data_IF_034466378083
#
_entry.id   IF_034466378083
#
_cell.length_a   1.000
_cell.length_b   1.000
_cell.length_c   1.000
_cell.angle_alpha   90.00
_cell.angle_beta   90.00
_cell.angle_gamma   90.00
#
_symmetry.space_group_name_H-M   'P 1'
#
loop_
_entity.id
_entity.type
_entity.pdbx_description
1 polymer ?
#
# COMPACT_ATOMS: atom_id res chain seq x y z
N UNK A 1 -24.62 -11.47 0.71
CA UNK A 1 -22.68 -10.91 0.67
C UNK A 1 -22.57 -10.06 -0.35
N UNK A 2 -21.67 -9.30 -0.09
CA UNK A 2 -21.16 -8.36 -0.72
C UNK A 2 -20.54 -8.76 -1.67
N UNK A 3 -20.40 -8.63 -3.22
CA UNK A 3 -20.62 -8.71 -4.63
C UNK A 3 -19.36 -7.31 -4.90
N UNK A 4 -18.46 -6.55 -4.27
CA UNK A 4 -17.74 -5.60 -4.71
C UNK A 4 -16.76 -5.95 -5.77
N UNK A 5 -16.82 -5.11 -6.99
CA UNK A 5 -16.02 -4.82 -8.11
C UNK A 5 -14.68 -4.61 -7.85
N UNK A 6 -14.58 -4.16 -7.09
CA UNK A 6 -13.04 -4.22 -5.97
C UNK A 6 -12.86 -3.70 -4.93
N UNK A 7 -11.84 -5.11 -4.36
CA UNK A 7 -11.47 -4.55 -2.57
C UNK A 7 -10.16 -4.22 -2.97
N UNK A 8 -9.50 -2.87 -2.05
CA UNK A 8 -8.61 -2.17 -1.92
C UNK A 8 -8.02 -2.92 -0.08
N UNK A 9 -7.00 -3.22 0.28
CA UNK A 9 -6.26 -3.60 1.63
C UNK A 9 -4.89 -3.06 1.59
N UNK A 10 -4.81 -1.83 2.52
CA UNK A 10 -3.93 -1.09 3.05
C UNK A 10 -3.43 -1.38 3.92
N UNK A 11 -1.83 -1.60 4.45
CA UNK A 11 -1.80 -1.81 6.20
C UNK A 11 -2.23 -0.19 6.40
N UNK A 12 -2.12 -0.80 8.07
CA UNK A 12 -2.15 0.39 8.92
C UNK A 12 -0.49 1.11 9.05
N UNK A 13 -0.52 2.36 9.24
CA UNK A 13 0.36 2.80 9.06
C UNK A 13 0.33 3.88 10.05
N UNK A 14 1.02 4.75 11.02
CA UNK A 14 1.45 5.64 12.03
C UNK A 14 1.91 6.89 11.16
N UNK A 15 1.04 7.76 10.95
CA UNK A 15 1.78 9.22 10.25
C UNK A 15 1.49 10.27 11.00
N UNK A 16 2.13 11.19 11.05
CA UNK A 16 2.46 12.46 11.16
C UNK A 16 1.21 12.90 10.89
N UNK A 17 0.47 13.13 9.33
CA UNK A 17 -0.34 13.65 8.84
C UNK A 17 -1.54 13.45 9.96
N UNK A 18 -1.37 12.01 10.26
CA UNK A 18 -2.98 11.38 11.07
C UNK A 18 -2.82 11.36 12.80
N UNK A 19 -1.54 12.41 13.01
CA UNK A 19 -1.37 11.94 14.67
C UNK A 19 -1.39 10.67 15.03
N UNK A 20 -1.12 9.47 14.38
CA UNK A 20 -1.07 8.26 14.88
C UNK A 20 0.45 8.02 15.14
N UNK A 21 1.42 8.35 14.92
CA UNK A 21 3.09 8.52 15.62
C UNK A 21 3.27 7.59 16.99
N UNK A 22 3.47 6.63 17.18
CA UNK A 22 3.53 5.89 18.68
C UNK A 22 2.21 5.19 18.93
N UNK A 23 1.22 5.36 18.24
CA UNK A 23 0.17 4.79 18.76
C UNK A 23 0.37 2.68 18.24
N UNK A 24 0.99 2.23 17.75
CA UNK A 24 1.03 0.67 17.58
C UNK A 24 0.20 -0.05 16.74
N UNK A 25 -0.66 1.11 15.60
CA UNK A 25 -1.35 0.81 15.38
C UNK A 25 -1.11 -0.55 13.55
N UNK A 26 0.33 -0.08 13.29
CA UNK A 26 0.83 -1.42 12.26
C UNK A 26 0.59 -2.19 13.08
N UNK A 27 0.23 -3.51 12.03
CA UNK A 27 0.80 -4.97 12.36
C UNK A 27 2.06 -5.57 12.02
N UNK A 28 1.88 -6.44 13.12
CA UNK A 28 3.52 -7.22 12.70
C UNK A 28 3.33 -8.20 11.57
N UNK A 29 4.66 -8.35 11.09
CA UNK A 29 4.59 -8.81 10.24
C UNK A 29 3.91 -10.41 9.88
N UNK A 30 3.96 -11.11 11.25
CA UNK A 30 3.43 -12.61 11.48
C UNK A 30 1.96 -12.20 11.23
N UNK A 31 0.81 -11.03 11.59
CA UNK A 31 0.45 -11.01 11.64
C UNK A 31 -0.87 -10.68 10.02
N UNK A 32 0.47 -9.42 9.55
CA UNK A 32 0.36 -8.90 8.12
C UNK A 32 0.28 -10.02 7.05
N UNK A 33 1.44 -10.99 7.23
CA UNK A 33 1.92 -11.49 5.57
C UNK A 33 1.01 -12.68 5.72
N UNK A 34 -0.16 -13.74 6.50
CA UNK A 34 -0.53 -14.60 6.08
C UNK A 34 -1.83 -13.68 5.55
N UNK A 35 -2.40 -13.14 5.78
CA UNK A 35 -3.98 -12.38 5.32
C UNK A 35 -3.05 -11.94 3.87
N UNK A 36 -2.12 -11.06 4.00
CA UNK A 36 -1.43 -10.41 2.45
C UNK A 36 -1.49 -11.12 1.34
N UNK A 37 -0.33 -12.40 1.79
CA UNK A 37 -0.63 -13.57 1.23
C UNK A 37 -1.80 -14.17 -0.18
N UNK A 38 -2.98 -14.29 1.11
CA UNK A 38 -4.39 -14.69 0.72
C UNK A 38 -4.81 -13.99 -0.22
N UNK A 39 -4.72 -12.61 -0.52
CA UNK A 39 -5.21 -11.41 -1.12
C UNK A 39 -4.56 -11.51 -2.05
N UNK A 40 -3.11 -11.60 -1.93
CA UNK A 40 -2.16 -11.63 -3.21
C UNK A 40 -2.75 -13.42 -4.56
N UNK A 41 -2.67 -14.00 -3.29
CA UNK A 41 -4.07 -16.01 -4.19
C UNK A 41 -4.56 -15.53 -4.99
N UNK A 42 -5.75 -14.97 -3.92
CA UNK A 42 -7.35 -14.24 -4.47
C UNK A 42 -7.21 -13.59 -5.86
N UNK A 43 -6.10 -12.52 -5.75
CA UNK A 43 -5.65 -11.86 -7.45
C UNK A 43 -5.25 -12.70 -8.33
N UNK A 44 -4.48 -13.60 -8.21
CA UNK A 44 -3.65 -14.14 -8.66
C UNK A 44 -4.50 -15.12 -9.90
N UNK A 45 -5.43 -15.46 -8.92
CA UNK A 45 -6.25 -16.84 -9.48
C UNK A 45 -7.45 -16.05 -9.96
N UNK A 46 -7.94 -14.72 -9.66
CA UNK A 46 -8.90 -14.04 -10.35
C UNK A 46 -8.54 -13.07 -12.00
N UNK A 47 -9.86 -13.36 -12.61
CA UNK A 47 -9.64 -13.28 -13.88
C UNK A 47 -10.13 -11.69 -13.86
N UNK A 48 -9.28 -10.80 -14.53
CA UNK A 48 -9.35 -9.35 -14.88
C UNK A 48 -8.93 -8.93 -16.52
N UNK A 49 -9.98 -8.22 -16.60
CA UNK A 49 -10.07 -7.20 -18.11
C UNK A 49 -9.32 -5.93 -17.83
N UNK A 50 -9.05 -5.58 -19.08
CA UNK A 50 -8.52 -3.76 -18.94
C UNK A 50 -7.57 -3.28 -18.35
N UNK A 51 -8.00 -2.56 -17.64
CA UNK A 51 -7.37 -1.58 -16.53
C UNK A 51 -7.67 -2.00 -15.43
N UNK A 52 -8.26 -3.14 -15.09
CA UNK A 52 -8.37 -3.52 -13.93
C UNK A 52 -7.86 -4.95 -13.67
N UNK A 53 -7.08 -5.60 -14.64
CA UNK A 53 -5.78 -6.09 -15.12
C UNK A 53 -4.71 -5.60 -14.36
N UNK A 54 -4.33 -4.40 -15.29
CA UNK A 54 -2.92 -3.56 -15.01
C UNK A 54 -3.49 -3.05 -13.50
N UNK A 55 -4.29 -2.65 -13.01
CA UNK A 55 -4.21 -2.14 -11.45
C UNK A 55 -3.98 -3.47 -10.47
N UNK A 56 -4.65 -4.85 -11.06
CA UNK A 56 -4.49 -5.73 -9.73
C UNK A 56 -2.94 -6.08 -9.98
N UNK A 57 -2.36 -6.33 -11.21
CA UNK A 57 -0.79 -6.85 -11.31
C UNK A 57 0.26 -5.57 -10.33
N UNK A 58 0.15 -4.05 -10.43
CA UNK A 58 0.41 -3.03 -9.72
C UNK A 58 -0.39 -3.45 -8.34
N UNK A 59 -1.11 -3.98 -7.63
CA UNK A 59 -1.64 -4.37 -6.44
C UNK A 59 -0.65 -5.73 -5.48
N UNK A 60 -0.39 -6.72 -7.07
CA UNK A 60 0.12 -7.57 -6.13
C UNK A 60 1.81 -7.11 -6.24
N UNK A 61 2.21 -6.38 -6.97
CA UNK A 61 3.77 -5.91 -6.47
C UNK A 61 3.45 -4.97 -5.43
N UNK A 62 2.58 -4.06 -5.11
CA UNK A 62 2.91 -3.12 -3.82
C UNK A 62 2.74 -4.13 -2.61
N UNK A 63 2.10 -5.01 -2.53
CA UNK A 63 1.94 -6.66 -1.34
C UNK A 63 3.71 -6.82 -1.55
N UNK A 64 4.00 -7.27 -2.43
CA UNK A 64 5.34 -7.71 -2.08
C UNK A 64 6.20 -6.63 -1.26
N UNK A 65 6.45 -5.23 -1.83
CA UNK A 65 6.92 -4.42 -1.03
C UNK A 65 6.22 -4.05 0.10
N UNK A 66 5.39 -4.05 0.38
CA UNK A 66 5.13 -4.09 1.93
C UNK A 66 5.78 -4.53 2.97
N UNK A 67 5.48 -6.27 2.80
CA UNK A 67 6.39 -7.18 3.34
C UNK A 67 7.65 -6.87 3.49
N UNK A 68 8.23 -6.31 2.37
CA UNK A 68 9.73 -6.64 2.42
C UNK A 68 9.71 -5.05 3.49
N UNK A 69 9.38 -3.68 3.46
CA UNK A 69 9.51 -2.74 3.84
C UNK A 69 9.29 -2.83 5.57
N UNK A 70 8.73 -4.20 5.87
CA UNK A 70 8.04 -4.15 7.28
C UNK A 70 9.71 -5.05 7.62
N UNK A 71 10.18 -5.92 6.85
CA UNK A 71 11.26 -6.84 7.24
C UNK A 71 12.33 -6.00 7.78
N UNK A 72 12.83 -5.47 6.30
CA UNK A 72 13.89 -4.87 5.95
C UNK A 72 14.10 -2.88 6.35
N UNK A 73 13.29 -2.22 6.93
CA UNK A 73 12.80 -1.46 7.19
C UNK A 73 13.60 -0.04 6.51
N UNK A 74 13.64 -0.47 5.09
CA UNK A 74 14.43 0.41 4.37
C UNK A 74 13.38 0.95 2.68
N UNK A 75 13.64 1.71 2.18
CA UNK A 75 13.28 2.03 0.33
C UNK A 75 13.69 0.36 -0.36
N UNK A 76 12.64 -0.67 -0.89
CA UNK A 76 12.48 -1.40 -1.72
C UNK A 76 12.99 -1.24 -3.11
N UNK A 77 12.18 -0.06 -3.41
CA UNK A 77 12.57 0.76 -4.72
C UNK A 77 12.69 2.18 -4.71
N UNK A 78 13.13 3.22 -5.09
CA UNK A 78 13.68 4.31 -4.82
C UNK A 78 12.09 5.14 -4.89
N UNK A 79 12.43 6.03 -3.46
CA UNK A 79 11.34 6.83 -3.32
C UNK A 79 11.08 8.37 -4.13
N UNK A 80 10.30 8.29 -4.99
CA UNK A 80 10.30 9.80 -5.26
C UNK A 80 9.44 10.75 -4.75
N UNK A 81 9.01 11.30 -3.12
CA UNK A 81 8.16 11.99 -2.59
C UNK A 81 9.14 13.57 -2.86
N UNK A 82 8.33 14.42 -3.27
CA UNK A 82 9.01 15.49 -3.79
C UNK A 82 9.37 15.79 -5.10
N UNK A 83 9.85 14.61 -6.09
CA UNK A 83 9.92 14.65 -7.52
C UNK A 83 8.34 14.38 -8.05
N UNK A 84 8.09 13.29 -7.96
CA UNK A 84 7.22 12.79 -8.77
C UNK A 84 5.71 13.14 -7.74
N UNK A 85 5.82 13.15 -6.65
CA UNK A 85 4.37 13.86 -5.72
C UNK A 85 4.72 15.34 -5.03
N UNK A 86 3.85 15.68 -4.76
CA UNK A 86 3.46 17.03 -3.49
C UNK A 86 2.33 16.84 -3.26
N UNK A 87 1.79 17.03 -1.70
CA UNK A 87 1.07 17.29 -0.84
C UNK A 87 0.49 18.83 -0.20
N UNK A 88 -0.20 19.10 -0.48
CA UNK A 88 -0.83 20.12 0.21
C UNK A 88 -2.11 20.16 1.15
N UNK A 89 -1.56 20.39 2.36
CA UNK A 89 -2.11 20.46 3.97
C UNK A 89 -3.21 21.62 4.00
N UNK A 90 -4.37 21.43 4.78
CA UNK A 90 -5.77 22.35 4.71
C UNK A 90 -5.12 23.54 4.57
N UNK A 91 -4.05 23.88 5.88
CA UNK A 91 -3.59 25.16 6.46
C UNK A 91 -2.64 25.62 5.47
N UNK A 92 -2.20 25.37 4.24
CA UNK A 92 -1.67 25.75 2.87
C UNK A 92 -0.10 24.60 3.09
N UNK A 93 0.58 24.27 4.30
CA UNK A 93 1.73 24.18 4.11
C UNK A 93 2.39 23.10 3.00
N UNK A 94 3.31 22.87 2.34
CA UNK A 94 3.88 22.09 1.00
C UNK A 94 4.43 20.78 1.83
N UNK A 95 4.01 19.87 1.50
CA UNK A 95 4.71 18.69 1.89
C UNK A 95 5.03 17.97 0.73
N UNK A 96 6.19 17.03 1.09
CA UNK A 96 6.75 16.42 0.21
C UNK A 96 6.09 14.92 0.03
N UNK A 97 5.39 14.55 1.19
CA UNK A 97 4.56 13.08 1.74
C UNK A 97 4.20 13.55 3.06
N UNK A 98 2.96 12.73 3.15
CA UNK A 98 2.47 12.75 4.71
C UNK A 98 2.48 12.13 5.50
N UNK A 99 3.36 11.19 5.23
CA UNK A 99 4.18 10.06 6.49
C UNK A 99 5.34 10.95 7.28
N UNK A 100 5.83 11.85 6.68
CA UNK A 100 6.86 12.84 6.94
C UNK A 100 6.36 14.18 7.54
N UNK A 101 5.27 14.67 6.68
CA UNK A 101 4.28 16.10 7.11
C UNK A 101 5.06 17.00 6.81
N UNK A 102 6.50 17.05 6.71
CA UNK A 102 7.61 18.41 7.15
C UNK A 102 7.16 19.14 6.33
N UNK A 103 6.91 20.76 6.20
CA UNK A 103 6.42 21.76 5.46
C UNK A 103 7.92 22.08 4.91
N UNK A 104 7.86 22.02 3.76
CA UNK A 104 8.87 22.78 2.64
C UNK A 104 8.60 24.09 2.42
N UNK A 105 7.08 24.95 2.88
CA UNK A 105 6.88 26.03 2.91
C UNK A 105 4.95 25.85 2.59
N UNK A 106 4.59 27.59 2.88
CA UNK A 106 3.37 27.79 2.95
C UNK A 106 3.00 28.22 1.86
N UNK A 107 1.76 28.36 1.37
CA UNK A 107 1.23 28.69 -0.30
C UNK A 107 1.06 29.98 -0.07
N UNK A 108 0.49 30.12 1.54
CA UNK A 108 -0.05 31.80 1.76
C UNK A 108 0.96 32.89 1.82
N UNK A 109 2.32 32.32 1.85
CA UNK A 109 3.41 33.03 1.72
C UNK A 109 4.01 33.36 1.01
N UNK A 110 4.08 32.41 -0.47
CA UNK A 110 4.42 32.65 -1.73
C UNK A 110 3.73 33.16 -2.84
N UNK A 111 2.50 34.13 -1.74
CA UNK A 111 1.47 34.22 -2.65
C UNK A 111 0.47 33.25 -3.99
N UNK A 112 0.30 32.26 -2.76
CA UNK A 112 -0.31 31.11 -3.60
C UNK A 112 0.99 30.37 -5.11
N UNK A 113 2.17 30.68 -5.28
CA UNK A 113 3.29 30.43 -6.03
C UNK A 113 3.47 28.85 -6.09
N UNK A 114 3.28 28.16 -5.98
CA UNK A 114 3.36 26.59 -5.87
C UNK A 114 5.11 26.45 -6.17
N UNK A 115 5.46 27.01 -7.75
CA UNK A 115 7.35 26.73 -8.03
C UNK A 115 7.70 27.60 -7.06
N UNK A 116 7.34 28.80 -6.41
CA UNK A 116 8.23 29.87 -5.47
C UNK A 116 8.01 28.81 -4.35
N UNK A 117 7.19 28.09 -3.69
CA UNK A 117 6.98 27.39 -2.91
C UNK A 117 7.60 26.01 -2.61
N UNK A 118 7.69 25.51 -3.76
CA UNK A 118 8.56 23.88 -4.47
C UNK A 118 9.86 24.04 -4.44
N UNK A 119 10.46 25.21 -5.17
CA UNK A 119 11.83 25.39 -5.52
C UNK A 119 12.98 26.10 -4.58
N UNK A 120 12.36 25.30 -3.02
CA UNK A 120 13.54 26.36 -1.97
C UNK A 120 14.47 25.18 -1.54
N UNK A 121 15.51 25.77 -1.07
CA UNK A 121 16.49 24.61 -0.19
C UNK A 121 15.81 23.91 0.37
N UNK A 122 15.01 24.01 1.38
CA UNK A 122 14.45 23.22 1.85
C UNK A 122 13.74 22.63 1.42
N UNK A 123 13.24 22.37 0.40
CA UNK A 123 12.14 21.51 -0.35
C UNK A 123 13.66 20.37 -1.23
N UNK A 124 15.04 21.53 -1.23
CA UNK A 124 15.58 20.37 -2.19
C UNK A 124 16.60 19.62 -0.95
N UNK A 125 16.81 20.00 0.11
CA UNK A 125 17.39 19.29 1.21
C UNK A 125 16.46 17.96 1.71
N UNK A 126 15.22 18.21 1.65
CA UNK A 126 14.36 17.00 1.95
C UNK A 126 14.23 15.91 0.90
N UNK A 127 14.52 16.57 -0.39
CA UNK A 127 14.53 15.54 -1.00
C UNK A 127 16.14 14.46 -1.23
N UNK A 128 16.63 15.46 -0.95
CA UNK A 128 18.17 14.37 -0.95
C UNK A 128 18.18 13.83 0.13
N UNK A 129 17.40 13.95 1.19
CA UNK A 129 17.27 12.58 2.54
C UNK A 129 16.34 11.89 1.91
N UNK A 130 15.19 12.09 1.26
CA UNK A 130 14.22 10.48 0.98
C UNK A 130 15.27 10.46 -0.22
N UNK A 131 16.22 10.83 -1.37
CA UNK A 131 16.67 9.69 -2.11
C UNK A 131 18.11 9.18 -1.68
N UNK A 132 18.22 9.87 -0.12
CA UNK A 132 19.37 8.78 0.54
C UNK A 132 18.72 7.57 0.95
N UNK A 133 17.26 7.50 1.38
CA UNK A 133 17.16 5.96 1.63
C UNK A 133 17.01 6.41 3.69
N UNK A 134 16.63 7.85 4.10
CA UNK A 134 16.89 7.96 5.23
C UNK A 134 15.21 8.22 6.06
N UNK A 135 14.56 7.73 5.31
CA UNK A 135 13.06 7.09 5.98
C UNK A 135 12.94 5.86 4.52
N UNK A 136 11.42 5.01 5.40
CA UNK A 136 10.73 3.94 4.49
C UNK A 136 9.47 4.37 5.45
N UNK A 137 8.79 3.77 4.46
CA UNK A 137 7.02 3.72 4.42
C UNK A 137 6.51 2.41 3.51
N UNK A 138 5.64 1.57 3.72
CA UNK A 138 4.94 1.10 3.02
C UNK A 138 3.63 1.73 2.77
N UNK A 139 3.58 3.00 2.16
CA UNK A 139 2.43 3.50 2.05
C UNK A 139 1.81 3.33 0.59
N UNK A 140 0.76 2.98 0.29
CA UNK A 140 -0.31 2.68 -0.82
C UNK A 140 0.07 4.04 -1.97
N UNK A 141 -0.22 5.00 -1.57
CA UNK A 141 -0.20 5.58 -2.76
C UNK A 141 1.10 6.30 -3.45
N UNK A 142 2.06 6.44 -2.12
CA UNK A 142 4.31 6.62 -2.67
C UNK A 142 4.34 5.73 -3.32
N UNK A 143 3.96 4.44 -2.74
CA UNK A 143 4.54 2.99 -3.70
C UNK A 143 4.26 2.86 -5.17
N UNK A 144 2.55 3.14 -5.19
CA UNK A 144 2.10 3.20 -6.66
C UNK A 144 2.98 4.10 -7.66
N UNK A 145 2.83 5.42 -6.95
CA UNK A 145 3.33 6.64 -8.18
C UNK A 145 5.21 5.85 -8.02
N UNK A 146 5.84 5.26 -7.06
CA UNK A 146 6.84 5.25 -7.62
C UNK A 146 7.23 3.92 -8.30
N UNK A 147 6.13 3.09 -8.16
CA UNK A 147 6.66 2.11 -9.34
C UNK A 147 5.96 1.94 -10.75
N UNK A 148 5.16 3.21 -10.71
CA UNK A 148 5.26 3.92 -12.19
C UNK A 148 5.88 4.70 -12.91
N UNK A 149 6.95 5.16 -11.85
CA UNK A 149 8.19 6.06 -12.54
C UNK A 149 9.62 4.66 -12.06
N UNK A 150 9.15 3.94 -11.83
CA UNK A 150 10.49 2.69 -11.24
C UNK A 150 10.60 1.75 -12.88
N UNK A 151 11.50 2.02 -13.55
CA UNK A 151 11.27 1.17 -15.11
C UNK A 151 11.36 -0.20 -14.69
N UNK A 152 12.43 -0.95 -13.77
CA UNK A 152 12.13 -2.54 -13.50
C UNK A 152 10.92 -2.79 -13.30
N UNK A 153 10.19 -2.45 -12.49
CA UNK A 153 9.07 -3.09 -11.70
C UNK A 153 7.62 -2.68 -13.31
N UNK A 154 7.75 -1.14 -13.92
CA UNK A 154 6.80 -1.06 -14.79
C UNK A 154 7.04 -1.83 -15.90
N UNK A 155 8.15 -2.54 -16.03
CA UNK A 155 8.57 -3.30 -17.28
C UNK A 155 8.35 -4.81 -16.66
N UNK A 156 8.43 -5.16 -15.92
CA UNK A 156 8.07 -6.45 -14.74
C UNK A 156 6.22 -6.97 -15.18
N UNK A 157 5.07 -5.30 -14.52
CA UNK A 157 4.10 -5.27 -14.53
C UNK A 157 4.11 -5.54 -16.15
N UNK A 158 3.97 -4.57 -17.09
CA UNK A 158 4.05 -4.90 -18.42
C UNK A 158 4.02 -6.45 -19.59
N UNK A 159 5.47 -6.62 -18.66
CA UNK A 159 5.29 -8.15 -19.21
C UNK A 159 4.11 -9.19 -18.64
N UNK A 160 4.06 -9.27 -17.56
CA UNK A 160 3.06 -10.13 -16.51
C UNK A 160 1.32 -9.68 -17.37
N UNK A 161 1.26 -8.61 -17.34
CA UNK A 161 -0.28 -8.11 -18.26
C UNK A 161 0.19 -9.05 -19.63
N UNK A 162 1.02 -8.73 -20.45
CA UNK A 162 1.23 -8.46 -21.57
C UNK A 162 1.22 -9.99 -22.12
N UNK A 163 1.67 -10.87 -21.00
CA UNK A 163 1.75 -12.77 -21.11
C UNK A 163 -0.02 -13.11 -21.17
N UNK A 164 -0.62 -12.34 -20.25
CA UNK A 164 -1.85 -12.93 -20.19
C UNK A 164 -2.58 -12.86 -21.28
N UNK A 165 -2.57 -11.31 -22.13
CA UNK A 165 -3.24 -11.27 -22.86
C UNK A 165 -2.80 -11.79 -24.69
N UNK A 166 -1.68 -11.79 -24.24
CA UNK A 166 -1.30 -12.88 -25.22
C UNK A 166 -1.75 -14.40 -25.22
N UNK A 167 -1.77 -15.37 -23.62
CA UNK A 167 -2.79 -16.43 -23.82
C UNK A 167 -3.94 -16.38 -24.07
N UNK A 168 -4.61 -15.15 -23.52
CA UNK A 168 -6.22 -15.62 -24.03
C UNK A 168 -6.17 -14.86 -25.58
N UNK A 169 -5.50 -14.28 -26.30
CA UNK A 169 -5.37 -14.27 -28.18
C UNK A 169 -5.33 -15.63 -28.67
N UNK A 170 -4.45 -16.81 -28.02
CA UNK A 170 -4.11 -18.09 -28.64
C UNK A 170 -4.71 -19.13 -27.48
N UNK A 171 -5.77 -18.90 -26.76
CA UNK A 171 -6.34 -19.88 -26.13
C UNK A 171 -8.17 -19.89 -26.98
N UNK A 172 -8.87 -20.52 -27.77
CA UNK A 172 -10.63 -20.94 -27.97
C UNK A 172 -10.74 -20.81 -26.73
N UNK A 173 -12.00 -20.17 -26.08
CA UNK A 173 -12.83 -20.64 -25.16
C UNK A 173 -13.21 -21.67 -24.67
N UNK A 174 -12.51 -22.50 -23.66
CA UNK A 174 -13.31 -23.49 -23.26
C UNK A 174 -15.14 -23.14 -22.86
N UNK A 175 -15.97 -24.06 -23.64
CA UNK A 175 -17.58 -24.14 -23.10
C UNK A 175 -17.80 -23.82 -22.02
N UNK A 176 -18.87 -22.83 -21.96
CA UNK A 176 -19.60 -22.36 -20.24
C UNK A 176 -20.12 -23.81 -19.78
N UNK A 177 -19.36 -24.28 -18.91
CA UNK A 177 -19.94 -25.35 -17.92
C UNK A 177 -20.10 -24.70 -16.99
N UNK A 178 -21.58 -24.71 -16.84
CA UNK A 178 -22.17 -24.03 -15.19
C UNK A 178 -21.26 -23.96 -13.92
N UNK A 179 -21.13 -23.15 -13.47
CA UNK A 179 -20.73 -23.04 -12.12
C UNK A 179 -21.27 -23.67 -10.68
N UNK A 180 -20.61 -24.60 -10.51
CA UNK A 180 -21.07 -25.36 -9.98
C UNK A 180 -20.46 -24.80 -8.65
N UNK A 181 -22.03 -24.48 -7.64
CA UNK A 181 -21.85 -24.48 -5.76
C UNK A 181 -20.10 -25.03 -5.40
N UNK A 182 -19.38 -23.56 -5.09
CA UNK A 182 -18.26 -23.67 -4.37
C UNK A 182 -18.52 -22.95 -2.84
N UNK A 183 -18.71 -24.01 -1.98
CA UNK A 183 -18.67 -24.04 -0.27
C UNK A 183 -18.49 -22.68 0.13
N UNK A 184 -19.78 -22.43 1.11
CA UNK A 184 -19.82 -21.31 2.09
C UNK A 184 -18.41 -21.61 3.34
N UNK A 185 -17.99 -20.49 2.92
CA UNK A 185 -16.96 -20.68 4.38
C UNK A 185 -17.62 -19.72 5.62
N UNK A 186 -17.12 -20.76 6.60
CA UNK A 186 -17.34 -19.83 8.04
C UNK A 186 -17.05 -18.54 7.96
N UNK A 187 -17.83 -17.15 8.35
CA UNK A 187 -17.40 -16.43 8.99
C UNK A 187 -17.19 -16.50 10.22
N UNK A 188 -15.69 -16.43 10.26
CA UNK A 188 -14.57 -16.42 11.95
C UNK A 188 -15.81 -15.31 12.61
N UNK A 189 -16.74 -15.40 13.40
CA UNK A 189 -17.31 -14.49 14.21
C UNK A 189 -16.07 -14.23 15.11
N UNK A 190 -16.64 -12.90 15.46
CA UNK A 190 -15.12 -12.09 16.88
C UNK A 190 -15.48 -12.47 18.17
N UNK A 191 -15.62 -13.67 18.04
CA UNK A 191 -16.04 -14.48 19.94
C UNK A 191 -14.68 -14.88 20.37
N UNK A 192 -14.01 -15.05 19.30
CA UNK A 192 -12.63 -15.80 19.98
C UNK A 192 -11.68 -14.48 20.49
N UNK A 193 -11.60 -12.63 20.38
CA UNK A 193 -10.96 -11.98 20.64
C UNK A 193 -11.71 -11.67 22.29
N UNK A 194 -12.91 -11.88 22.84
CA UNK A 194 -13.35 -11.86 24.36
C UNK A 194 -12.62 -13.15 24.70
N UNK A 195 -12.72 -14.66 24.17
CA UNK A 195 -11.80 -15.18 25.48
C UNK A 195 -10.71 -15.36 25.58
N UNK A 196 -9.56 -14.85 24.93
CA UNK A 196 -8.61 -15.04 24.41
C UNK A 196 -8.05 -13.44 25.93
N UNK A 197 -8.95 -12.20 25.33
CA UNK A 197 -8.70 -11.12 26.81
C UNK A 197 -9.16 -11.94 27.74
N UNK A 198 -10.38 -12.96 28.20
CA UNK A 198 -10.48 -13.56 29.39
C UNK A 198 -9.31 -13.91 30.28
N UNK A 199 -8.95 -14.94 29.26
CA UNK A 199 -7.97 -16.18 29.47
C UNK A 199 -6.23 -15.39 30.15
N UNK A 200 -5.99 -14.20 29.00
CA UNK A 200 -4.60 -13.50 29.61
C UNK A 200 -5.18 -12.70 30.98
N UNK A 201 -6.19 -11.59 31.56
CA UNK A 201 -6.64 -11.66 32.47
C UNK A 201 -6.54 -12.40 33.81
N UNK A 202 -7.04 -13.86 33.91
CA UNK A 202 -7.16 -15.05 34.88
C UNK A 202 -5.85 -15.64 34.77
N UNK A 203 -4.62 -15.02 33.99
CA UNK A 203 -3.55 -16.04 34.15
C UNK A 203 -2.63 -15.38 34.59
N UNK A 204 -2.96 -13.68 34.54
CA UNK A 204 -2.18 -12.75 35.49
C UNK A 204 -3.15 -12.46 37.00
N UNK A 205 -3.99 -12.75 37.08
CA UNK A 205 -4.41 -12.51 38.60
C UNK A 205 -4.13 -13.66 39.30
N UNK A 206 -3.73 -14.94 38.28
CA UNK A 206 -3.04 -16.15 39.38
C UNK A 206 -1.81 -16.47 39.63
N UNK A 207 -1.01 -15.14 38.90
CA UNK A 207 0.26 -14.70 39.44
C UNK A 207 1.08 -13.59 40.61
N UNK A 208 0.03 -13.24 41.21
CA UNK A 208 0.06 -12.47 42.01
C UNK A 208 -0.48 -13.44 43.68
#
# INVERSE_FOLDING_TARGET
EMKPDSFISEIAEERVELDTVGMGITPPIQKYQPVIERLQNDIRKAKFNGVSRITQAFRDRYYDIVKRTLVEQRQIIPCLAGVASAQIAPNGDVWTCCIRAESVGNLREHNYDFAATWRTTKADELRRSIKAGECYCPLANASYTNMLCHTPTLASVALEVGKGTALSMFSSPPNQGKSAKLHALPVINATDERQMAKDHKEEVEAAV
#
